data_IF_498321366646
#
_entry.id   IF_498321366646
#
_cell.length_a   1.000
_cell.length_b   1.000
_cell.length_c   1.000
_cell.angle_alpha   90.00
_cell.angle_beta   90.00
_cell.angle_gamma   90.00
#
_symmetry.space_group_name_H-M   'P 1'
#
loop_
_entity.id
_entity.type
_entity.pdbx_description
1 polymer ?
#
# COMPACT_ATOMS: atom_id res chain seq x y z
N UNK A 1 -30.82 15.63 -39.70
CA UNK A 1 -29.10 16.09 -39.16
C UNK A 1 -29.07 16.21 -37.89
N UNK A 2 -28.78 15.29 -36.68
CA UNK A 2 -27.38 16.03 -35.85
C UNK A 2 -26.21 16.21 -37.07
N UNK A 3 -26.31 17.62 -37.50
CA UNK A 3 -24.75 18.06 -37.78
C UNK A 3 -24.11 17.59 -37.27
N UNK A 4 -22.39 17.00 -37.69
CA UNK A 4 -21.78 17.11 -37.47
C UNK A 4 -20.97 18.49 -36.97
N UNK A 5 -21.06 18.97 -35.84
CA UNK A 5 -20.84 20.24 -35.08
C UNK A 5 -19.22 20.70 -35.79
N UNK A 6 -19.57 21.97 -36.14
CA UNK A 6 -17.81 22.03 -36.36
C UNK A 6 -16.57 21.68 -35.29
N UNK A 7 -17.44 21.83 -33.97
CA UNK A 7 -16.50 21.25 -32.57
C UNK A 7 -16.35 20.04 -32.70
N UNK A 8 -17.55 18.97 -33.70
CA UNK A 8 -16.74 17.24 -33.72
C UNK A 8 -15.72 17.07 -34.96
N UNK A 9 -16.12 17.96 -35.50
CA UNK A 9 -14.76 17.83 -36.86
C UNK A 9 -13.30 18.15 -36.32
N UNK A 10 -13.33 19.66 -35.28
CA UNK A 10 -12.06 20.48 -34.53
C UNK A 10 -11.87 18.87 -33.51
N UNK A 11 -12.57 18.34 -32.80
CA UNK A 11 -12.06 17.06 -31.81
C UNK A 11 -11.79 16.11 -32.40
N UNK A 12 -12.13 16.05 -33.69
CA UNK A 12 -11.67 14.65 -34.78
C UNK A 12 -10.32 15.14 -34.83
N UNK A 13 -9.91 15.89 -35.21
CA UNK A 13 -8.67 16.34 -35.73
C UNK A 13 -7.50 16.72 -34.57
N UNK A 14 -8.36 16.75 -33.83
CA UNK A 14 -7.06 16.97 -32.26
C UNK A 14 -6.73 15.71 -32.23
N UNK A 15 -7.79 14.87 -31.93
CA UNK A 15 -7.68 13.18 -31.44
C UNK A 15 -6.53 12.46 -32.60
N UNK A 16 -6.77 12.89 -33.95
CA UNK A 16 -6.12 12.38 -34.73
C UNK A 16 -4.71 12.66 -35.08
N UNK A 17 -3.86 14.24 -34.90
CA UNK A 17 -2.88 15.09 -34.42
C UNK A 17 -2.57 14.14 -33.14
N UNK A 18 -3.37 13.30 -32.10
CA UNK A 18 -2.61 12.71 -30.49
C UNK A 18 -2.59 11.60 -30.99
N UNK A 19 -2.80 11.02 -32.05
CA UNK A 19 -2.64 9.56 -32.33
C UNK A 19 -1.34 9.45 -33.66
N UNK A 20 -0.93 10.53 -34.07
CA UNK A 20 0.03 10.63 -35.07
C UNK A 20 1.19 9.36 -35.21
N UNK A 21 1.19 8.80 -36.61
CA UNK A 21 1.87 7.29 -35.93
C UNK A 21 1.50 6.40 -36.22
N UNK A 22 0.05 5.74 -35.28
CA UNK A 22 -0.06 4.40 -35.66
C UNK A 22 -1.05 4.08 -36.46
N UNK A 23 -1.20 4.58 -37.36
CA UNK A 23 -1.71 4.36 -38.97
C UNK A 23 -3.17 3.95 -38.67
N UNK A 24 -3.48 4.13 -37.60
CA UNK A 24 -5.50 4.20 -37.05
C UNK A 24 -6.17 4.85 -37.85
N UNK A 25 -7.11 5.38 -38.52
CA UNK A 25 -8.42 6.20 -38.79
C UNK A 25 -9.20 6.61 -37.84
N UNK A 26 -9.52 7.79 -37.44
CA UNK A 26 -10.82 7.95 -36.28
C UNK A 26 -11.79 8.17 -37.15
N UNK A 27 -12.98 7.22 -36.72
CA UNK A 27 -14.55 6.88 -37.12
C UNK A 27 -14.91 7.87 -36.38
N UNK A 28 -14.97 8.50 -35.17
CA UNK A 28 -15.88 8.84 -34.31
C UNK A 28 -14.65 9.41 -33.48
N UNK A 29 -14.98 10.72 -32.82
CA UNK A 29 -14.78 11.61 -31.31
C UNK A 29 -15.93 12.23 -30.70
N UNK A 30 -16.14 11.94 -29.40
CA UNK A 30 -17.17 12.50 -28.22
C UNK A 30 -16.34 12.99 -26.96
N UNK A 31 -16.93 13.89 -26.17
CA UNK A 31 -16.71 14.25 -24.94
C UNK A 31 -17.32 13.57 -24.10
N UNK A 32 -16.84 13.21 -23.12
CA UNK A 32 -17.76 12.00 -21.92
C UNK A 32 -17.06 13.17 -20.83
N UNK A 33 -17.75 12.54 -19.06
CA UNK A 33 -17.65 12.61 -18.67
C UNK A 33 -17.39 11.18 -17.66
N UNK A 34 -16.01 10.88 -17.02
CA UNK A 34 -15.81 9.63 -16.31
C UNK A 34 -15.99 9.46 -15.10
N UNK A 35 -17.10 8.65 -14.36
CA UNK A 35 -16.61 8.56 -13.12
C UNK A 35 -16.72 7.02 -12.66
N UNK A 36 -15.73 6.89 -11.41
CA UNK A 36 -16.07 5.08 -10.69
C UNK A 36 -17.29 5.58 -10.43
N UNK A 37 -17.93 3.69 -10.90
CA UNK A 37 -18.91 3.80 -9.86
C UNK A 37 -18.74 3.06 -8.50
N UNK A 38 -19.51 3.62 -7.60
CA UNK A 38 -19.23 3.82 -5.93
C UNK A 38 -20.67 2.88 -5.42
N UNK A 39 -20.03 1.95 -5.16
CA UNK A 39 -21.29 0.91 -3.99
C UNK A 39 -20.49 1.06 -2.89
N UNK A 40 -21.22 1.01 -1.87
CA UNK A 40 -21.61 0.78 -0.36
C UNK A 40 -20.38 0.92 0.60
N UNK A 41 -20.27 2.42 1.10
CA UNK A 41 -19.56 2.61 2.58
C UNK A 41 -20.59 4.00 3.10
N UNK A 42 -21.63 4.36 3.64
CA UNK A 42 -21.91 5.72 4.15
C UNK A 42 -20.70 6.26 5.33
N UNK A 43 -20.23 6.82 4.96
CA UNK A 43 -19.72 7.94 5.92
C UNK A 43 -17.82 8.72 5.06
N UNK A 44 -18.12 9.10 3.92
CA UNK A 44 -17.28 10.88 3.68
C UNK A 44 -17.88 11.09 2.54
N UNK A 45 -18.18 11.88 2.70
CA UNK A 45 -18.70 12.91 1.44
C UNK A 45 -17.72 13.68 0.62
N UNK A 46 -16.37 12.70 0.34
CA UNK A 46 -15.31 13.68 -0.98
C UNK A 46 -16.11 13.41 -1.88
N UNK A 47 -16.27 14.94 -2.44
CA UNK A 47 -16.73 14.77 -4.30
C UNK A 47 -15.71 14.16 -4.73
N UNK A 48 -16.13 12.99 -4.95
CA UNK A 48 -15.20 12.19 -6.63
C UNK A 48 -15.67 13.12 -7.34
N UNK A 49 -14.94 14.49 -8.59
CA UNK A 49 -15.75 14.71 -9.26
C UNK A 49 -15.53 14.10 -10.79
N UNK A 50 -16.50 14.29 -11.64
CA UNK A 50 -16.57 13.27 -12.90
C UNK A 50 -15.19 14.36 -13.77
N UNK A 51 -14.45 13.36 -14.07
CA UNK A 51 -13.36 13.65 -14.88
C UNK A 51 -13.71 13.95 -16.63
N UNK A 52 -13.06 15.61 -16.91
CA UNK A 52 -14.01 15.25 -18.50
C UNK A 52 -12.26 14.48 -19.18
N UNK A 53 -13.03 14.13 -20.17
CA UNK A 53 -12.76 13.05 -21.24
C UNK A 53 -12.89 13.10 -22.60
N UNK A 54 -12.32 12.43 -23.41
CA UNK A 54 -12.94 12.46 -24.74
C UNK A 54 -12.38 10.32 -25.16
N UNK A 55 -13.88 10.27 -25.93
CA UNK A 55 -13.55 8.68 -26.41
C UNK A 55 -13.50 8.86 -27.73
N UNK A 56 -12.57 8.49 -28.56
CA UNK A 56 -12.01 8.23 -29.86
C UNK A 56 -12.29 6.44 -30.16
N UNK A 57 -13.39 6.32 -31.49
CA UNK A 57 -13.26 5.47 -32.21
C UNK A 57 -12.53 5.24 -33.18
N UNK A 58 -11.60 4.24 -33.19
CA UNK A 58 -10.80 4.10 -34.67
C UNK A 58 -10.00 2.61 -35.56
N UNK A 59 -10.26 2.84 -35.86
CA UNK A 59 -9.74 1.89 -37.35
C UNK A 59 -8.55 1.54 -38.15
N UNK A 60 -8.23 0.43 -37.64
CA UNK A 60 -6.55 0.11 -38.74
C UNK A 60 -7.06 -1.10 -39.64
N UNK A 61 -6.50 -0.55 -41.23
CA UNK A 61 -6.79 -1.99 -41.89
C UNK A 61 -5.28 -2.32 -41.86
N UNK A 62 -5.15 -3.65 -42.22
CA UNK A 62 -3.85 -4.69 -42.09
C UNK A 62 -4.26 -5.74 -43.00
N UNK A 63 -4.01 -5.36 -44.62
CA UNK A 63 -5.07 -6.38 -45.52
C UNK A 63 -5.90 -6.43 -45.67
N UNK A 64 -7.05 -7.37 -45.41
CA UNK A 64 -8.09 -7.90 -45.70
C UNK A 64 -9.20 -7.28 -44.46
N UNK A 65 -8.10 -7.58 -43.36
CA UNK A 65 -9.33 -7.49 -42.10
C UNK A 65 -8.74 -5.69 -41.26
N UNK A 66 -9.87 -5.60 -40.88
CA UNK A 66 -9.85 -4.64 -40.19
C UNK A 66 -9.92 -4.59 -38.58
N UNK A 67 -8.91 -3.87 -37.86
CA UNK A 67 -9.02 -3.74 -36.50
C UNK A 67 -9.66 -2.73 -35.55
N UNK A 68 -10.91 -2.60 -34.94
CA UNK A 68 -11.27 -1.75 -34.27
C UNK A 68 -10.94 -1.36 -32.95
N UNK A 69 -10.85 -0.10 -32.50
CA UNK A 69 -10.06 0.50 -30.96
C UNK A 69 -11.37 1.63 -30.53
N UNK A 70 -11.32 1.75 -29.13
CA UNK A 70 -11.74 2.58 -28.31
C UNK A 70 -10.52 3.21 -27.55
N UNK A 71 -10.77 4.56 -27.89
CA UNK A 71 -9.39 4.97 -27.11
C UNK A 71 -9.82 6.45 -26.32
N UNK A 72 -9.70 6.62 -25.11
CA UNK A 72 -10.19 7.51 -24.03
C UNK A 72 -8.56 8.49 -24.00
N UNK A 73 -8.82 9.33 -24.10
CA UNK A 73 -8.06 11.24 -24.30
C UNK A 73 -8.08 11.91 -23.27
N UNK A 74 -7.34 12.08 -22.58
CA UNK A 74 -7.06 12.99 -21.54
C UNK A 74 -6.72 14.65 -22.21
N UNK A 75 -7.13 15.79 -21.21
CA UNK A 75 -6.40 16.74 -21.24
C UNK A 75 -5.36 16.92 -20.83
N UNK A 76 -3.94 17.14 -21.60
CA UNK A 76 -3.17 18.16 -21.01
C UNK A 76 -3.09 19.70 -20.41
N UNK A 77 -2.14 19.91 -19.77
CA UNK A 77 -1.96 21.42 -18.93
C UNK A 77 -1.79 21.84 -20.63
N UNK A 78 -2.51 22.67 -20.94
CA UNK A 78 -2.36 23.32 -22.30
C UNK A 78 -3.48 22.81 -23.49
N UNK A 79 -4.44 22.39 -23.04
CA UNK A 79 -5.86 21.93 -23.49
C UNK A 79 -5.59 21.03 -24.88
N UNK A 80 -4.17 20.68 -24.95
CA UNK A 80 -4.18 19.48 -25.82
C UNK A 80 -4.60 18.16 -25.33
N UNK A 81 -5.20 17.07 -26.16
CA UNK A 81 -5.78 16.31 -25.87
C UNK A 81 -4.41 15.08 -26.07
N UNK A 82 -4.15 14.00 -25.42
CA UNK A 82 -3.28 12.99 -25.19
C UNK A 82 -3.85 11.66 -24.88
N UNK A 83 -3.26 10.60 -25.42
CA UNK A 83 -4.00 8.82 -25.10
C UNK A 83 -3.86 8.69 -23.64
N UNK A 84 -4.79 8.08 -22.78
CA UNK A 84 -4.74 8.01 -21.73
C UNK A 84 -5.20 6.54 -21.54
N UNK A 85 -6.00 5.57 -22.65
CA UNK A 85 -6.33 4.30 -22.60
C UNK A 85 -6.88 3.76 -23.84
N UNK A 86 -6.24 3.01 -23.93
CA UNK A 86 -7.09 1.73 -25.30
C UNK A 86 -7.59 0.69 -25.14
N UNK A 87 -8.80 0.55 -25.63
CA UNK A 87 -9.04 -0.70 -25.75
C UNK A 87 -9.57 -1.23 -26.85
N UNK A 88 -9.29 -2.60 -27.29
CA UNK A 88 -9.41 -3.31 -28.65
C UNK A 88 -11.37 -3.27 -28.65
N UNK A 89 -11.69 -3.41 -29.54
CA UNK A 89 -13.39 -3.91 -29.63
C UNK A 89 -13.67 -5.17 -29.76
N UNK A 90 -12.75 -5.94 -30.30
CA UNK A 90 -12.67 -7.41 -30.08
C UNK A 90 -12.67 -7.49 -28.37
N UNK A 91 -13.25 -8.62 -27.28
CA UNK A 91 -13.42 -8.46 -26.35
C UNK A 91 -14.47 -7.53 -25.01
N UNK A 92 -14.92 -6.28 -26.43
CA UNK A 92 -16.52 -5.44 -25.74
C UNK A 92 -17.07 -6.77 -25.82
N UNK A 93 -17.71 -7.17 -24.58
CA UNK A 93 -18.79 -7.76 -24.27
C UNK A 93 -20.07 -7.73 -23.82
N UNK A 94 -20.07 -6.83 -22.95
CA UNK A 94 -21.31 -5.94 -22.71
C UNK A 94 -20.96 -4.38 -22.80
N UNK A 95 -22.45 -3.72 -23.18
CA UNK A 95 -22.87 -2.40 -23.02
C UNK A 95 -24.25 -2.20 -22.26
N UNK A 96 -24.07 -1.61 -21.20
CA UNK A 96 -25.17 -1.43 -19.94
C UNK A 96 -25.41 -0.38 -19.72
N UNK A 97 -26.48 0.37 -19.51
CA UNK A 97 -27.46 1.94 -19.03
C UNK A 97 -27.57 1.53 -17.92
N UNK A 98 -26.84 2.64 -17.05
CA UNK A 98 -27.68 2.54 -15.54
C UNK A 98 -28.97 3.21 -15.23
N UNK A 99 -29.50 2.09 -14.77
CA UNK A 99 -30.92 2.82 -14.86
C UNK A 99 -31.21 3.59 -13.35
N UNK A 100 -30.55 3.95 -12.54
CA UNK A 100 -30.69 4.53 -11.18
C UNK A 100 -30.00 6.18 -12.29
N UNK A 101 -29.77 6.20 -12.94
CA UNK A 101 -29.49 7.62 -13.87
C UNK A 101 -30.75 8.03 -14.50
N UNK A 102 -31.29 9.27 -13.95
CA UNK A 102 -32.55 9.71 -14.68
C UNK A 102 -32.73 10.63 -15.73
N UNK A 103 -31.48 10.72 -15.64
CA UNK A 103 -31.29 11.26 -17.36
C UNK A 103 -30.70 10.19 -18.32
N UNK A 104 -30.68 9.19 -18.03
CA UNK A 104 -30.59 7.83 -18.94
C UNK A 104 -28.88 7.90 -19.63
N UNK A 105 -27.72 9.11 -19.62
CA UNK A 105 -26.38 9.57 -19.87
C UNK A 105 -25.80 8.32 -19.60
N UNK A 106 -26.12 8.13 -18.64
CA UNK A 106 -24.55 7.34 -18.53
C UNK A 106 -24.61 5.85 -18.42
N UNK A 107 -23.70 5.38 -18.82
CA UNK A 107 -23.60 3.80 -19.37
C UNK A 107 -22.05 3.22 -19.05
N UNK A 108 -21.90 2.03 -19.20
CA UNK A 108 -20.22 0.85 -18.78
C UNK A 108 -19.98 0.75 -20.14
N UNK A 109 -18.93 0.35 -20.17
CA UNK A 109 -18.44 -0.75 -21.37
C UNK A 109 -17.80 -1.59 -20.54
N UNK A 110 -18.53 -3.01 -20.69
CA UNK A 110 -17.69 -4.46 -20.26
C UNK A 110 -16.69 -4.91 -21.16
N UNK A 111 -15.29 -5.03 -20.71
CA UNK A 111 -14.75 -5.57 -21.85
C UNK A 111 -14.11 -6.79 -21.15
N UNK A 112 -13.93 -8.12 -22.13
CA UNK A 112 -13.70 -9.00 -21.39
C UNK A 112 -11.79 -9.59 -20.55
N UNK A 113 -11.11 -8.88 -21.59
CA UNK A 113 -9.69 -8.45 -21.08
C UNK A 113 -9.20 -7.46 -20.16
N UNK A 114 -10.47 -7.15 -19.17
CA UNK A 114 -10.16 -6.51 -17.95
C UNK A 114 -9.85 -7.89 -16.63
N UNK A 115 -8.53 -7.87 -16.33
CA UNK A 115 -8.18 -7.86 -15.30
C UNK A 115 -8.84 -7.07 -14.15
N UNK A 116 -8.78 -8.05 -13.42
CA UNK A 116 -10.20 -7.97 -12.29
C UNK A 116 -11.51 -7.56 -12.50
N UNK A 117 -12.46 -8.89 -11.95
CA UNK A 117 -13.84 -8.83 -11.57
C UNK A 117 -14.09 -7.76 -10.14
N UNK A 118 -12.74 -7.80 -9.57
CA UNK A 118 -13.28 -6.60 -8.68
C UNK A 118 -13.14 -4.93 -8.77
N UNK A 119 -12.78 -4.77 -9.79
CA UNK A 119 -13.58 -2.73 -10.06
C UNK A 119 -14.17 -2.56 -10.98
N UNK A 120 -14.85 -2.05 -10.27
CA UNK A 120 -16.26 -1.78 -11.06
C UNK A 120 -15.93 -0.93 -12.66
N UNK A 121 -16.93 -1.17 -13.33
CA UNK A 121 -16.38 -0.73 -14.87
C UNK A 121 -16.27 0.60 -14.94
N UNK A 122 -16.01 1.16 -15.40
CA UNK A 122 -16.01 3.10 -15.21
C UNK A 122 -17.18 3.66 -15.85
N UNK A 123 -17.30 4.50 -15.68
CA UNK A 123 -18.64 4.81 -15.34
C UNK A 123 -18.78 6.40 -16.59
N UNK A 124 -19.53 5.81 -17.68
CA UNK A 124 -19.12 7.16 -18.73
C UNK A 124 -20.95 7.85 -19.02
N UNK A 125 -20.66 9.47 -18.90
CA UNK A 125 -21.82 10.45 -18.44
C UNK A 125 -21.92 11.23 -19.79
N UNK A 126 -22.56 11.22 -20.93
CA UNK A 126 -22.63 12.16 -21.93
C UNK A 126 -23.60 12.96 -21.71
N UNK A 127 -23.30 14.17 -22.83
CA UNK A 127 -23.91 15.35 -22.40
C UNK A 127 -25.52 15.19 -22.76
N UNK A 128 -25.60 14.57 -23.38
CA UNK A 128 -27.36 14.26 -23.82
C UNK A 128 -27.67 12.74 -24.29
N UNK A 129 -29.22 11.99 -24.63
CA UNK A 129 -29.44 11.10 -24.70
C UNK A 129 -28.96 10.39 -25.96
N UNK A 130 -28.99 11.67 -27.08
CA UNK A 130 -28.65 11.61 -28.46
C UNK A 130 -26.96 11.48 -28.35
N UNK A 131 -25.95 12.23 -27.90
CA UNK A 131 -24.88 11.73 -27.71
C UNK A 131 -24.49 10.50 -27.25
N UNK A 132 -25.49 9.79 -26.41
CA UNK A 132 -25.24 8.54 -26.33
C UNK A 132 -25.26 7.41 -27.02
N UNK A 133 -26.86 7.87 -27.34
CA UNK A 133 -27.31 6.78 -28.33
C UNK A 133 -26.37 7.08 -29.74
N UNK A 134 -25.68 7.78 -30.41
CA UNK A 134 -24.78 8.24 -31.49
C UNK A 134 -23.47 7.08 -31.43
N UNK A 135 -23.00 7.81 -30.13
CA UNK A 135 -21.82 6.70 -29.36
C UNK A 135 -22.15 5.02 -29.95
N UNK A 136 -23.06 4.73 -28.66
CA UNK A 136 -23.54 3.52 -28.37
C UNK A 136 -23.72 2.90 -30.37
N UNK A 137 -24.94 3.31 -30.74
CA UNK A 137 -24.63 2.92 -32.29
C UNK A 137 -23.76 3.05 -33.57
N UNK A 138 -22.72 3.51 -32.91
CA UNK A 138 -21.32 3.89 -34.04
C UNK A 138 -20.62 2.35 -33.47
N UNK A 139 -20.30 2.40 -31.79
CA UNK A 139 -20.26 1.09 -31.24
C UNK A 139 -20.31 0.01 -32.15
N UNK A 140 -22.08 -0.16 -31.96
CA UNK A 140 -22.69 -1.18 -32.67
C UNK A 140 -22.55 -1.43 -33.87
N UNK A 141 -22.68 -0.80 -34.53
CA UNK A 141 -22.21 -0.79 -36.10
C UNK A 141 -20.84 -1.86 -36.05
N UNK A 142 -19.72 -0.55 -35.77
CA UNK A 142 -18.17 -1.09 -35.74
C UNK A 142 -18.26 -2.42 -35.28
N UNK A 143 -18.67 -2.63 -34.21
CA UNK A 143 -18.92 -4.05 -33.75
C UNK A 143 -19.62 -5.38 -34.92
N UNK A 144 -20.75 -5.13 -35.29
CA UNK A 144 -21.72 -5.82 -36.44
C UNK A 144 -20.32 -5.84 -38.01
N UNK A 145 -19.90 -4.50 -38.41
CA UNK A 145 -18.85 -4.75 -39.56
C UNK A 145 -18.38 -5.35 -39.30
N UNK A 146 -17.06 -5.19 -38.79
CA UNK A 146 -15.92 -5.02 -38.37
C UNK A 146 -15.30 -6.59 -37.37
N UNK A 147 -16.16 -6.91 -36.68
CA UNK A 147 -16.37 -8.14 -36.06
C UNK A 147 -16.86 -9.38 -35.94
N UNK A 148 -18.21 -9.09 -36.68
CA UNK A 148 -18.98 -10.04 -36.85
C UNK A 148 -19.59 -10.84 -35.58
N UNK A 149 -19.77 -9.62 -34.79
CA UNK A 149 -20.35 -10.20 -33.63
C UNK A 149 -20.77 -8.93 -32.76
N UNK A 150 -22.21 -8.73 -31.96
CA UNK A 150 -22.84 -8.28 -30.77
C UNK A 150 -22.60 -8.16 -29.94
N UNK A 151 -22.25 -6.94 -28.74
CA UNK A 151 -21.90 -7.35 -27.53
C UNK A 151 -23.53 -7.30 -27.16
N UNK A 152 -23.28 -7.87 -25.41
CA UNK A 152 -24.75 -7.77 -24.97
C UNK A 152 -25.14 -6.74 -24.08
N UNK A 153 -26.33 -5.89 -24.73
CA UNK A 153 -26.66 -5.14 -24.44
C UNK A 153 -27.77 -4.65 -23.16
N UNK A 154 -27.82 -4.13 -22.25
CA UNK A 154 -28.63 -4.15 -21.38
C UNK A 154 -29.06 -2.68 -20.80
N UNK A 155 -30.02 -2.55 -20.10
CA UNK A 155 -31.00 -1.08 -20.26
C UNK A 155 -31.25 -0.14 -21.02
N UNK A 156 -31.08 -0.59 -22.23
CA UNK A 156 -31.24 -0.17 -23.62
C UNK A 156 -32.46 -0.91 -24.58
N UNK A 157 -33.91 0.18 -24.47
CA UNK A 157 -34.59 -0.54 -25.33
C UNK A 157 -34.15 -0.59 -26.97
N UNK A 158 -34.01 -1.84 -27.53
CA UNK A 158 -33.86 -1.83 -28.61
C UNK A 158 -34.54 -1.61 -29.66
N UNK A 159 -36.34 -1.48 -29.62
CA UNK A 159 -36.57 -0.89 -30.35
C UNK A 159 -36.64 0.69 -30.67
N UNK A 160 -36.60 1.52 -29.04
CA UNK A 160 -36.52 3.00 -29.50
C UNK A 160 -35.06 3.28 -29.83
N UNK A 161 -34.14 2.44 -30.06
CA UNK A 161 -32.50 2.63 -30.44
C UNK A 161 -32.59 2.73 -32.01
N UNK A 162 -33.76 1.76 -32.39
CA UNK A 162 -34.01 1.14 -33.87
C UNK A 162 -34.75 2.21 -34.27
N UNK A 163 -35.51 2.88 -33.70
CA UNK A 163 -36.48 4.06 -33.96
C UNK A 163 -35.54 5.25 -34.33
N UNK A 164 -34.87 5.42 -33.52
CA UNK A 164 -34.24 6.48 -33.26
C UNK A 164 -32.73 6.29 -34.63
N UNK A 165 -32.01 5.12 -34.46
CA UNK A 165 -31.48 4.85 -35.85
C UNK A 165 -32.42 5.26 -36.69
N UNK A 166 -33.45 4.66 -37.56
CA UNK A 166 -34.05 5.06 -38.69
C UNK A 166 -34.41 6.28 -38.90
N UNK A 167 -34.40 7.45 -37.77
CA UNK A 167 -34.38 8.72 -37.91
C UNK A 167 -33.41 9.48 -38.20
N UNK A 168 -32.18 8.87 -38.00
CA UNK A 168 -31.09 10.25 -37.65
C UNK A 168 -30.33 9.34 -38.32
N UNK A 169 -30.23 8.14 -39.42
CA UNK A 169 -29.14 7.67 -40.16
C UNK A 169 -29.33 7.99 -41.90
N UNK A 170 -28.93 8.81 -42.76
CA UNK A 170 -29.14 9.47 -43.40
C UNK A 170 -29.17 8.64 -44.93
N UNK A 171 -30.21 8.01 -45.56
CA UNK A 171 -30.10 6.64 -46.50
C UNK A 171 -29.00 7.78 -47.39
N UNK A 172 -28.06 6.64 -47.67
CA UNK A 172 -26.68 6.77 -48.88
C UNK A 172 -26.44 5.81 -49.41
N UNK A 173 -26.84 5.59 -50.51
CA UNK A 173 -26.84 4.84 -51.83
C UNK A 173 -25.30 3.83 -51.55
N UNK A 174 -25.47 2.72 -52.25
CA UNK A 174 -23.85 2.22 -52.37
C UNK A 174 -24.61 2.37 -53.76
N UNK A 175 -23.48 2.99 -54.32
CA UNK A 175 -23.04 3.34 -55.75
C UNK A 175 -21.67 1.90 -55.53
N UNK A 176 -22.10 0.80 -55.63
CA UNK A 176 -21.05 -0.11 -56.18
C UNK A 176 -20.36 0.53 -57.84
N UNK A 177 -19.19 1.11 -57.58
CA UNK A 177 -18.56 1.49 -59.00
C UNK A 177 -17.65 -0.03 -58.92
N UNK A 178 -18.14 -0.86 -60.04
CA UNK A 178 -17.20 -2.01 -60.84
C UNK A 178 -16.19 -0.84 -61.25
N UNK A 179 -15.13 -1.23 -61.01
CA UNK A 179 -13.73 -0.73 -62.03
C UNK A 179 -13.44 -2.28 -62.46
N UNK A 180 -13.55 -3.32 -63.34
CA UNK A 180 -13.17 -3.58 -64.61
C UNK A 180 -12.59 -2.92 -65.30
N UNK A 181 -10.54 -3.45 -65.70
CA UNK A 181 -9.50 -2.97 -65.89
C UNK A 181 -8.81 -3.50 -66.80
N UNK A 182 -9.15 -3.74 -68.30
CA UNK A 182 -7.65 -4.44 -68.29
C UNK A 182 -6.27 -4.72 -68.47
N UNK A 183 -5.65 -5.52 -67.65
CA UNK A 183 -4.37 -4.82 -67.95
C UNK A 183 -4.22 -5.75 -69.32
N UNK A 184 -3.65 -4.43 -70.18
CA UNK A 184 -2.57 -4.52 -71.31
C UNK A 184 -1.46 -4.73 -71.16
N UNK A 185 -0.66 -5.89 -71.37
CA UNK A 185 0.24 -6.43 -71.54
C UNK A 185 1.20 -5.67 -72.34
N UNK A 186 1.57 -4.17 -72.41
CA UNK A 186 2.75 -3.72 -72.98
C UNK A 186 4.12 -4.64 -73.41
N UNK A 187 4.31 -5.80 -74.15
CA UNK A 187 5.72 -5.70 -73.77
C UNK A 187 6.61 -4.59 -74.94
N UNK A 188 7.77 -4.68 -73.85
CA UNK A 188 8.04 -3.49 -74.21
C UNK A 188 9.45 -4.19 -75.01
N UNK A 189 9.83 -4.52 -76.26
CA UNK A 189 10.81 -4.79 -76.85
C UNK A 189 12.24 -3.62 -76.55
N UNK A 190 13.16 -4.89 -75.49
CA UNK A 190 14.40 -4.40 -75.02
C UNK A 190 15.41 -4.93 -75.79
N UNK A 191 16.11 -4.00 -76.70
CA UNK A 191 17.22 -4.93 -77.32
C UNK A 191 18.37 -5.38 -77.02
N UNK A 192 18.31 -6.68 -76.26
CA UNK A 192 19.38 -7.28 -75.93
C UNK A 192 20.29 -7.63 -77.03
N UNK A 193 21.74 -6.89 -76.70
CA UNK A 193 22.48 -7.48 -77.25
C UNK A 193 22.89 -8.48 -76.75
N UNK A 194 22.85 -9.65 -77.27
CA UNK A 194 23.44 -11.34 -77.06
C UNK A 194 24.59 -11.12 -77.43
N UNK A 195 25.52 -11.06 -76.23
CA UNK A 195 26.89 -11.38 -76.75
C UNK A 195 27.01 -12.72 -76.46
N UNK A 196 27.25 -13.91 -77.07
CA UNK A 196 27.21 -15.39 -77.05
C UNK A 196 28.44 -15.66 -76.47
N UNK A 197 28.27 -15.76 -74.59
CA UNK A 197 28.79 -16.56 -73.78
C UNK A 197 29.00 -17.89 -74.19
N UNK A 198 30.03 -18.63 -74.63
CA UNK A 198 30.57 -19.68 -74.95
C UNK A 198 30.32 -20.97 -73.83
N UNK A 199 29.54 -21.01 -72.83
CA UNK A 199 29.79 -21.77 -72.09
C UNK A 199 27.76 -21.80 -71.62
N UNK A 200 27.80 -22.90 -70.78
CA UNK A 200 26.31 -23.80 -70.45
C UNK A 200 26.07 -24.76 -71.14
N UNK A 201 26.20 -25.48 -71.53
CA UNK A 201 25.74 -27.03 -71.52
C UNK A 201 26.86 -28.02 -70.78
N UNK A 202 26.36 -28.71 -69.88
CA UNK A 202 27.15 -29.85 -69.46
C UNK A 202 27.50 -30.94 -70.34
N UNK A 203 28.43 -31.75 -69.96
CA UNK A 203 28.43 -33.18 -70.98
C UNK A 203 27.81 -33.99 -70.80
N UNK A 204 26.84 -34.01 -69.63
CA UNK A 204 25.86 -35.06 -70.00
C UNK A 204 24.65 -34.11 -70.74
N UNK A 205 24.49 -32.85 -70.76
CA UNK A 205 23.35 -32.07 -71.20
C UNK A 205 23.43 -32.38 -72.84
N UNK A 206 24.81 -32.49 -73.13
CA UNK A 206 25.57 -32.58 -74.80
C UNK A 206 25.32 -34.19 -74.84
N UNK A 207 25.22 -35.22 -73.93
CA UNK A 207 25.21 -36.78 -74.58
C UNK A 207 23.55 -36.80 -74.63
N UNK A 208 22.63 -35.59 -73.88
CA UNK A 208 21.17 -36.11 -73.89
C UNK A 208 20.84 -35.43 -75.12
N UNK A 209 21.16 -34.88 -75.30
CA UNK A 209 21.22 -33.45 -76.66
C UNK A 209 21.56 -34.19 -77.71
N UNK A 210 22.59 -34.76 -77.65
CA UNK A 210 23.23 -35.70 -79.04
C UNK A 210 21.78 -37.32 -79.02
N UNK A 211 21.32 -37.70 -77.65
CA UNK A 211 20.77 -38.99 -77.85
C UNK A 211 19.19 -38.42 -78.31
N UNK A 212 18.79 -37.52 -78.08
CA UNK A 212 17.47 -36.72 -78.61
C UNK A 212 17.88 -36.80 -80.30
N UNK A 213 18.68 -35.90 -80.52
CA UNK A 213 18.84 -35.89 -81.90
C UNK A 213 19.03 -36.93 -82.53
N UNK A 214 19.61 -38.06 -81.88
CA UNK A 214 20.15 -39.76 -82.87
C UNK A 214 18.65 -40.48 -82.54
N UNK A 215 17.69 -40.08 -81.80
CA UNK A 215 16.67 -40.74 -82.46
C UNK A 215 15.46 -39.95 -83.29
N UNK A 216 16.19 -38.86 -84.03
CA UNK A 216 15.56 -37.92 -85.19
C UNK A 216 16.32 -38.89 -86.25
N UNK A 217 15.96 -39.77 -87.15
CA UNK A 217 16.43 -39.65 -88.56
C UNK A 217 16.05 -39.09 -89.56
N UNK A 218 16.67 -38.07 -89.92
CA UNK A 218 16.32 -36.70 -90.75
C UNK A 218 17.18 -36.65 -91.88
N UNK A 219 16.36 -36.47 -93.35
CA UNK A 219 16.95 -36.16 -94.24
C UNK A 219 17.42 -34.71 -94.82
N UNK A 220 18.48 -34.00 -95.44
CA UNK A 220 18.73 -32.46 -95.43
C UNK A 220 17.52 -31.81 -96.19
N UNK A 221 16.68 -31.98 -96.00
CA UNK A 221 15.46 -30.75 -96.29
C UNK A 221 13.99 -30.64 -95.12
N UNK A 222 14.39 -31.04 -93.94
CA UNK A 222 13.00 -31.54 -93.14
C UNK A 222 13.90 -30.32 -92.11
N UNK A 223 14.52 -29.62 -91.86
CA UNK A 223 15.12 -28.81 -90.96
C UNK A 223 13.70 -27.92 -90.08
N UNK A 224 13.09 -27.57 -91.13
CA UNK A 224 11.87 -26.62 -90.94
C UNK A 224 10.33 -27.81 -90.04
N UNK A 225 10.75 -28.85 -90.68
CA UNK A 225 9.61 -29.79 -89.93
C UNK A 225 9.93 -30.09 -88.98
N UNK A 226 10.99 -30.05 -88.16
CA UNK A 226 12.21 -30.86 -87.27
C UNK A 226 11.76 -29.53 -85.98
N UNK A 227 12.05 -28.25 -86.02
CA UNK A 227 11.89 -26.97 -86.13
C UNK A 227 10.46 -26.63 -85.14
N UNK A 228 9.97 -26.92 -85.95
CA UNK A 228 8.14 -27.23 -85.67
C UNK A 228 7.80 -28.05 -85.07
N UNK A 229 8.26 -29.29 -85.11
CA UNK A 229 8.33 -30.74 -83.85
C UNK A 229 8.57 -30.58 -82.44
N UNK A 230 9.45 -29.51 -82.63
CA UNK A 230 10.63 -29.21 -81.24
C UNK A 230 9.62 -28.10 -80.53
N UNK A 231 9.29 -27.06 -81.27
CA UNK A 231 8.49 -26.06 -80.64
C UNK A 231 7.10 -26.52 -79.99
N UNK A 232 6.66 -27.92 -80.88
CA UNK A 232 5.20 -28.73 -80.55
C UNK A 232 5.47 -29.39 -79.33
N UNK A 233 6.27 -29.93 -79.17
CA UNK A 233 6.77 -30.94 -77.87
C UNK A 233 7.27 -29.92 -76.57
N UNK A 234 8.01 -29.09 -77.09
CA UNK A 234 7.83 -27.92 -76.03
C UNK A 234 6.70 -27.00 -75.72
N UNK A 235 5.80 -26.72 -76.42
CA UNK A 235 4.42 -26.05 -75.87
C UNK A 235 4.25 -27.01 -74.99
N UNK A 236 3.77 -28.60 -75.52
CA UNK A 236 2.90 -29.65 -74.91
C UNK A 236 3.94 -29.94 -73.65
N UNK A 237 5.34 -29.83 -73.16
CA UNK A 237 5.76 -29.85 -72.32
C UNK A 237 5.79 -28.86 -70.90
N UNK A 238 5.23 -27.44 -71.95
CA UNK A 238 5.40 -26.33 -71.23
C UNK A 238 4.13 -26.55 -70.45
N UNK A 239 3.31 -26.60 -71.44
CA UNK A 239 1.83 -27.09 -71.02
C UNK A 239 1.22 -27.93 -69.84
N UNK A 240 2.44 -28.95 -69.94
CA UNK A 240 2.23 -29.74 -68.97
C UNK A 240 2.62 -29.74 -67.56
N UNK A 241 4.01 -28.75 -67.63
CA UNK A 241 4.39 -28.49 -66.41
C UNK A 241 3.63 -27.28 -65.46
N UNK A 242 2.81 -26.09 -66.64
CA UNK A 242 1.58 -25.53 -66.10
C UNK A 242 0.68 -26.39 -65.48
N UNK A 243 0.09 -27.46 -66.12
CA UNK A 243 -0.65 -28.14 -65.79
C UNK A 243 -0.57 -28.56 -64.00
N UNK A 244 0.70 -29.07 -64.18
CA UNK A 244 1.14 -30.04 -62.96
C UNK A 244 1.33 -28.65 -61.73
N UNK A 245 1.72 -27.60 -62.12
CA UNK A 245 1.65 -26.49 -61.51
C UNK A 245 0.21 -26.29 -60.65
N UNK A 246 -0.69 -25.77 -61.80
CA UNK A 246 -2.05 -25.81 -61.07
C UNK A 246 -2.75 -27.12 -60.63
N UNK A 247 -2.49 -28.40 -60.82
CA UNK A 247 -3.31 -28.97 -59.67
C UNK A 247 -2.13 -29.09 -58.37
N UNK A 248 -1.06 -28.58 -58.30
CA UNK A 248 -0.30 -28.47 -56.92
C UNK A 248 -0.93 -27.40 -56.06
N UNK A 249 -1.46 -26.05 -56.82
CA UNK A 249 -2.17 -25.37 -56.48
C UNK A 249 -2.61 -25.17 -54.95
N UNK A 250 -4.09 -26.06 -54.84
CA UNK A 250 -4.95 -26.50 -53.57
C UNK A 250 -4.15 -27.21 -52.72
N UNK A 251 -2.48 -27.60 -52.80
CA UNK A 251 -1.79 -28.14 -51.63
C UNK A 251 -1.61 -27.36 -50.78
N UNK A 252 -0.53 -26.10 -51.64
CA UNK A 252 -0.07 -25.23 -51.76
C UNK A 252 -0.72 -24.40 -51.05
N UNK A 253 -1.72 -23.93 -51.28
CA UNK A 253 -2.87 -23.49 -50.29
C UNK A 253 -3.09 -23.91 -49.30
N UNK A 254 -3.52 -25.35 -49.03
CA UNK A 254 -3.90 -25.69 -47.84
C UNK A 254 -2.66 -25.57 -46.45
N UNK A 255 -1.46 -25.81 -47.33
CA UNK A 255 -0.34 -25.78 -46.41
C UNK A 255 0.04 -23.95 -46.07
N UNK A 256 -0.04 -23.40 -46.62
CA UNK A 256 0.04 -22.29 -46.34
C UNK A 256 -0.64 -21.31 -45.53
N UNK A 257 -2.36 -22.19 -45.51
CA UNK A 257 -3.41 -21.89 -44.85
C UNK A 257 -3.08 -22.26 -43.30
N UNK A 258 -2.66 -24.01 -43.19
CA UNK A 258 -1.97 -24.24 -42.34
C UNK A 258 -0.74 -23.83 -41.23
N UNK A 259 0.31 -22.98 -42.23
CA UNK A 259 1.13 -22.64 -41.94
C UNK A 259 0.25 -21.05 -40.69
N UNK A 260 -0.30 -20.66 -41.78
CA UNK A 260 -0.72 -18.78 -41.26
C UNK A 260 -1.59 -19.38 -39.54
N UNK A 261 -2.59 -20.65 -39.87
CA UNK A 261 -2.90 -21.16 -38.65
C UNK A 261 -2.15 -21.46 -37.73
N UNK A 262 -1.03 -22.01 -37.85
CA UNK A 262 0.19 -21.84 -36.75
C UNK A 262 0.51 -20.56 -36.36
N UNK A 263 0.69 -20.21 -37.12
CA UNK A 263 1.86 -18.77 -36.69
C UNK A 263 0.42 -17.85 -36.05
N UNK A 264 -0.86 -17.87 -36.38
CA UNK A 264 -1.82 -17.41 -35.35
C UNK A 264 -2.00 -17.88 -33.87
N UNK A 265 -1.55 -19.65 -33.74
CA UNK A 265 -1.85 -20.02 -32.43
C UNK A 265 -0.20 -19.43 -31.73
N UNK A 266 0.82 -19.38 -32.57
CA UNK A 266 1.71 -19.18 -31.88
C UNK A 266 1.72 -17.51 -31.50
N UNK A 267 1.09 -16.72 -32.36
CA UNK A 267 1.19 -15.64 -31.81
C UNK A 267 0.35 -15.12 -30.59
N UNK A 268 -0.80 -16.03 -30.72
CA UNK A 268 -1.88 -16.33 -29.15
C UNK A 268 -1.47 -16.32 -28.37
N UNK A 269 -0.57 -17.78 -28.10
CA UNK A 269 0.64 -18.08 -26.97
C UNK A 269 1.48 -17.03 -26.58
N UNK A 270 1.62 -15.97 -27.23
CA UNK A 270 3.17 -14.74 -26.92
C UNK A 270 2.11 -13.92 -26.01
N UNK A 271 0.66 -13.26 -26.32
CA UNK A 271 -0.15 -12.80 -25.93
C UNK A 271 -0.32 -13.28 -24.72
N UNK A 272 -0.86 -14.46 -24.49
CA UNK A 272 -0.44 -14.90 -22.78
C UNK A 272 0.52 -15.10 -22.42
N UNK A 273 1.63 -15.44 -22.40
CA UNK A 273 2.97 -15.39 -21.89
C UNK A 273 2.88 -14.06 -21.52
N UNK A 274 2.81 -12.85 -22.08
CA UNK A 274 2.99 -11.53 -22.11
C UNK A 274 2.14 -11.09 -20.81
N UNK A 275 0.87 -11.79 -20.73
CA UNK A 275 -0.49 -11.14 -20.12
C UNK A 275 0.07 -12.09 -18.54
N UNK A 276 0.90 -13.41 -18.38
CA UNK A 276 1.16 -14.37 -17.63
C UNK A 276 1.85 -13.60 -16.61
N UNK A 277 2.98 -13.07 -17.78
CA UNK A 277 4.53 -12.43 -17.02
C UNK A 277 4.66 -10.85 -16.49
N UNK A 278 3.24 -10.28 -17.00
CA UNK A 278 2.74 -9.09 -15.91
C UNK A 278 1.94 -9.52 -14.73
N UNK A 279 1.09 -10.34 -14.94
CA UNK A 279 0.43 -11.10 -13.90
C UNK A 279 1.41 -11.57 -12.47
N UNK A 280 2.64 -11.97 -12.87
CA UNK A 280 3.53 -13.01 -11.81
C UNK A 280 4.07 -11.60 -11.30
N UNK A 281 4.88 -11.23 -12.32
CA UNK A 281 5.25 -9.45 -11.57
C UNK A 281 4.07 -8.98 -11.05
N UNK A 282 3.17 -8.83 -11.18
CA UNK A 282 2.76 -7.46 -10.11
C UNK A 282 2.10 -8.80 -8.95
N UNK A 283 1.76 -10.12 -8.61
CA UNK A 283 2.07 -10.64 -7.65
C UNK A 283 3.17 -10.64 -7.18
N UNK A 284 4.38 -10.74 -7.15
CA UNK A 284 5.59 -10.64 -6.72
C UNK A 284 6.03 -9.49 -5.98
N UNK A 285 5.62 -7.77 -6.84
CA UNK A 285 5.58 -6.60 -5.78
C UNK A 285 4.56 -6.67 -4.54
N UNK A 286 3.07 -7.58 -5.35
CA UNK A 286 2.09 -7.57 -4.32
C UNK A 286 2.93 -7.89 -2.79
N UNK A 287 3.39 -9.34 -3.15
CA UNK A 287 4.04 -10.30 -1.95
C UNK A 287 5.16 -9.35 -0.88
N UNK A 288 6.03 -9.28 -1.57
CA UNK A 288 7.26 -8.56 -1.39
C UNK A 288 6.56 -6.97 -0.34
N UNK A 289 5.27 -6.27 -0.91
CA UNK A 289 4.84 -5.31 -0.26
C UNK A 289 4.01 -5.90 0.84
N UNK A 290 3.48 -6.95 1.07
CA UNK A 290 2.62 -7.43 1.60
C UNK A 290 3.72 -8.62 3.12
N UNK A 291 5.05 -8.36 2.57
CA UNK A 291 5.73 -9.64 3.61
C UNK A 291 6.64 -8.37 4.14
N UNK A 292 7.09 -7.01 3.56
CA UNK A 292 8.02 -5.80 4.55
C UNK A 292 6.65 -5.36 5.14
N UNK A 293 5.56 -5.03 4.79
CA UNK A 293 4.09 -4.51 5.64
C UNK A 293 4.21 -5.91 7.05
N UNK A 294 4.77 -6.74 7.09
CA UNK A 294 4.21 -8.23 7.87
C UNK A 294 5.51 -8.20 8.95
N UNK A 295 6.81 -7.87 8.09
CA UNK A 295 8.01 -7.85 9.17
C UNK A 295 7.89 -6.62 9.92
N UNK A 296 7.16 -5.23 9.14
CA UNK A 296 7.33 -4.23 10.03
C UNK A 296 6.31 -4.30 11.21
N UNK A 297 5.20 -5.15 11.28
CA UNK A 297 3.91 -5.29 12.29
C UNK A 297 4.85 -6.47 13.47
N UNK A 298 5.54 -7.68 13.01
CA UNK A 298 5.92 -8.27 13.58
C UNK A 298 6.97 -7.55 14.91
N UNK A 299 8.05 -6.77 14.07
CA UNK A 299 8.91 -6.10 14.88
C UNK A 299 8.41 -4.91 15.72
N UNK A 300 7.15 -4.23 15.01
CA UNK A 300 6.53 -3.33 16.47
C UNK A 300 5.75 -4.02 17.28
N UNK A 301 5.42 -5.28 17.18
CA UNK A 301 4.67 -6.30 18.18
C UNK A 301 5.54 -6.92 19.04
N UNK A 302 7.08 -7.18 18.84
CA UNK A 302 8.12 -7.20 19.32
C UNK A 302 8.57 -6.53 20.24
N UNK A 303 8.51 -5.14 19.64
CA UNK A 303 8.97 -3.84 20.27
C UNK A 303 7.98 -3.40 21.44
N UNK A 304 7.00 -3.51 20.70
CA UNK A 304 5.77 -2.70 22.26
C UNK A 304 5.72 -4.08 22.95
N UNK A 305 5.98 -4.93 23.17
CA UNK A 305 5.80 -6.11 24.10
C UNK A 305 7.38 -6.05 24.56
N UNK A 306 8.43 -5.96 24.48
CA UNK A 306 9.51 -5.63 25.20
C UNK A 306 9.62 -4.02 26.00
N UNK A 307 8.90 -3.06 25.05
CA UNK A 307 8.54 -1.59 25.81
C UNK A 307 7.75 -1.83 27.19
N UNK A 308 6.37 -2.31 27.00
CA UNK A 308 5.57 -3.12 27.98
C UNK A 308 6.20 -3.83 29.06
N UNK A 309 6.92 -4.66 28.98
CA UNK A 309 8.14 -5.38 29.89
C UNK A 309 8.81 -4.53 30.82
N UNK A 310 9.35 -3.37 30.16
CA UNK A 310 10.14 -2.66 30.65
C UNK A 310 9.53 -1.24 31.67
N UNK A 311 8.48 -0.80 31.05
CA UNK A 311 7.55 -0.19 31.83
C UNK A 311 6.56 -0.74 33.13
N UNK A 312 6.53 -2.00 32.92
CA UNK A 312 5.91 -2.70 33.84
C UNK A 312 6.88 -3.06 34.97
N UNK A 313 8.05 -3.34 34.61
CA UNK A 313 9.23 -3.18 36.11
C UNK A 313 10.22 -1.55 36.20
N UNK A 314 9.79 -0.62 35.84
CA UNK A 314 9.28 1.19 36.07
C UNK A 314 8.26 1.15 37.01
N UNK A 315 7.24 0.54 36.93
CA UNK A 315 5.91 1.06 37.50
C UNK A 315 5.74 0.31 38.74
N UNK A 316 6.33 -1.28 38.71
CA UNK A 316 6.82 -1.73 40.37
C UNK A 316 7.89 -1.36 40.74
N UNK A 317 9.08 -0.77 40.27
CA UNK A 317 9.89 0.27 41.38
C UNK A 317 8.76 2.04 41.68
N UNK A 318 8.22 2.31 41.15
CA UNK A 318 7.72 3.17 41.18
C UNK A 318 6.32 3.17 42.45
N UNK A 319 6.12 1.84 42.67
CA UNK A 319 4.77 1.47 43.28
C UNK A 319 4.92 1.87 45.11
N UNK A 320 4.12 2.40 45.57
CA UNK A 320 4.37 2.42 46.93
C UNK A 320 3.09 2.26 47.77
N UNK A 321 3.47 0.80 48.56
CA UNK A 321 2.80 -0.05 49.28
C UNK A 321 1.74 1.11 50.21
N UNK A 322 0.47 0.69 50.05
CA UNK A 322 -0.34 1.56 50.71
C UNK A 322 -0.09 1.70 53.03
N UNK A 323 -0.17 0.62 53.14
CA UNK A 323 0.11 0.30 54.29
C UNK A 323 1.83 1.08 54.94
N UNK A 324 2.59 1.33 54.04
CA UNK A 324 3.78 2.13 54.29
C UNK A 324 3.84 3.51 53.70
N UNK A 325 2.46 3.88 52.93
CA UNK A 325 2.64 5.51 52.81
C UNK A 325 1.67 5.98 54.06
N UNK A 326 0.43 4.96 54.43
CA UNK A 326 -0.08 5.25 56.02
C UNK A 326 0.94 5.11 57.10
N UNK A 327 1.80 4.29 57.09
CA UNK A 327 2.69 4.80 58.36
C UNK A 327 2.97 5.97 58.30
N UNK A 328 3.81 5.78 56.72
CA UNK A 328 4.71 7.44 56.70
C UNK A 328 4.12 8.72 56.97
N UNK A 329 2.98 8.55 56.73
CA UNK A 329 1.93 10.28 56.52
C UNK A 329 1.45 10.09 57.99
N UNK A 330 1.08 9.32 58.61
CA UNK A 330 -0.44 9.44 59.41
C UNK A 330 0.03 8.15 60.94
N UNK A 331 0.70 7.46 60.79
CA UNK A 331 0.81 6.35 61.83
C UNK A 331 1.90 6.69 63.13
N UNK A 332 1.27 6.44 64.43
CA UNK A 332 1.76 6.31 65.51
C UNK A 332 3.32 6.37 65.45
N UNK A 333 3.76 6.61 66.72
CA UNK A 333 5.25 6.59 66.92
C UNK A 333 5.16 5.48 68.43
N UNK A 334 4.18 4.80 68.65
CA UNK A 334 3.77 3.97 70.15
C UNK A 334 4.60 2.75 69.93
N UNK A 335 5.37 2.56 70.70
CA UNK A 335 6.07 1.53 70.85
C UNK A 335 5.83 -0.28 70.48
N UNK A 336 4.82 -0.39 70.08
CA UNK A 336 3.95 -1.68 69.24
C UNK A 336 4.24 -1.23 67.95
N UNK A 337 4.01 0.08 67.32
CA UNK A 337 4.29 0.10 66.24
C UNK A 337 5.34 0.71 65.85
N UNK A 338 6.62 0.69 66.27
CA UNK A 338 7.99 1.08 66.22
C UNK A 338 8.48 0.00 65.34
N UNK A 339 8.04 -1.39 65.25
CA UNK A 339 8.85 -1.90 64.51
C UNK A 339 8.67 -1.77 63.16
N UNK A 340 6.87 -1.66 62.79
CA UNK A 340 6.75 -0.84 61.10
C UNK A 340 7.07 0.53 60.47
N UNK A 341 6.95 1.06 61.72
CA UNK A 341 7.92 2.20 61.54
C UNK A 341 9.32 2.42 60.87
N UNK A 342 9.94 1.18 61.52
CA UNK A 342 11.51 1.16 60.92
C UNK A 342 11.50 0.47 59.39
N UNK A 343 10.54 -0.30 59.36
CA UNK A 343 10.40 -1.45 58.13
C UNK A 343 10.10 -0.24 56.82
N UNK A 344 9.15 0.69 57.27
CA UNK A 344 8.24 1.83 56.07
C UNK A 344 9.78 2.86 56.37
N UNK A 345 10.44 2.74 57.10
CA UNK A 345 12.00 3.80 56.81
C UNK A 345 13.28 2.81 55.53
N UNK A 346 13.39 1.86 56.31
CA UNK A 346 13.73 1.39 55.87
C UNK A 346 13.75 1.08 53.97
N UNK A 347 12.56 0.73 53.92
CA UNK A 347 11.27 0.36 52.44
C UNK A 347 11.12 2.09 51.66
N UNK A 348 11.34 3.29 52.57
CA UNK A 348 11.25 4.66 51.83
C UNK A 348 12.62 4.76 51.67
N UNK A 349 13.72 4.54 52.06
CA UNK A 349 14.92 4.72 52.13
C UNK A 349 15.75 3.66 50.91
N UNK A 350 15.20 2.68 50.80
CA UNK A 350 15.58 1.74 49.75
C UNK A 350 14.74 2.05 48.68
N UNK A 351 13.95 2.64 48.29
CA UNK A 351 12.91 3.43 47.39
C UNK A 351 13.41 4.44 46.76
N UNK A 352 14.02 5.65 47.54
CA UNK A 352 14.24 6.79 47.75
C UNK A 352 15.75 6.70 46.55
N UNK A 353 16.59 5.60 46.92
CA UNK A 353 17.84 4.87 46.30
C UNK A 353 17.94 4.39 45.21
N UNK A 354 16.63 3.54 45.09
CA UNK A 354 16.64 3.27 43.78
C UNK A 354 16.00 3.96 42.69
N UNK A 355 15.81 5.13 42.69
CA UNK A 355 15.61 6.25 42.05
C UNK A 355 16.60 6.79 41.69
N UNK A 356 17.44 6.74 42.16
CA UNK A 356 19.06 7.41 42.38
C UNK A 356 19.98 6.63 41.00
N UNK A 357 20.63 7.54 40.55
CA UNK A 357 21.81 7.20 39.68
C UNK A 357 22.94 6.45 40.64
N UNK A 358 23.81 5.35 40.39
CA UNK A 358 23.64 4.71 38.91
C UNK A 358 22.26 3.41 39.00
N UNK A 359 21.71 3.34 39.88
CA UNK A 359 20.16 2.26 39.74
C UNK A 359 19.32 2.23 38.67
N UNK A 360 18.87 3.86 38.38
CA UNK A 360 17.92 3.64 37.48
C UNK A 360 18.50 4.60 36.45
N UNK A 361 18.74 4.56 34.99
CA UNK A 361 19.63 5.04 33.72
C UNK A 361 18.88 6.43 33.72
N UNK A 362 19.47 7.37 33.85
CA UNK A 362 19.46 8.78 33.32
C UNK A 362 18.51 9.48 32.84
N UNK A 363 17.96 8.19 31.50
CA UNK A 363 16.73 8.29 30.42
C UNK A 363 15.76 8.43 31.45
N UNK A 364 15.58 7.84 32.15
CA UNK A 364 14.44 7.56 32.94
C UNK A 364 14.16 8.81 33.98
N UNK A 365 15.26 9.66 34.75
CA UNK A 365 15.28 10.36 35.70
C UNK A 365 14.77 11.52 35.16
N UNK A 366 14.53 11.71 33.92
CA UNK A 366 13.99 13.14 33.17
C UNK A 366 12.44 12.27 32.96
N UNK A 367 12.15 11.42 32.92
CA UNK A 367 10.73 11.09 32.60
C UNK A 367 9.81 11.76 33.96
N UNK A 368 8.69 12.60 33.48
CA UNK A 368 7.53 13.47 34.25
C UNK A 368 7.42 12.57 35.57
N UNK A 369 7.02 11.17 35.34
CA UNK A 369 6.42 10.36 36.71
C UNK A 369 7.36 9.72 37.33
N UNK A 370 8.61 9.44 37.25
CA UNK A 370 9.83 9.71 37.74
C UNK A 370 9.97 10.76 38.65
N UNK A 371 9.84 11.83 38.07
CA UNK A 371 10.37 13.43 38.97
C UNK A 371 9.14 13.21 39.69
N UNK A 372 7.71 13.15 39.49
CA UNK A 372 6.98 12.94 40.47
C UNK A 372 6.54 12.52 41.42
N UNK A 373 6.94 11.22 41.17
CA UNK A 373 7.24 9.92 42.49
C UNK A 373 8.32 10.25 42.89
N UNK A 374 9.60 10.32 42.59
CA UNK A 374 10.64 11.15 43.51
C UNK A 374 10.14 12.71 44.53
N UNK A 375 9.89 13.52 44.24
CA UNK A 375 8.81 14.45 44.62
C UNK A 375 7.76 14.15 45.85
N UNK A 376 7.28 13.30 45.08
CA UNK A 376 5.98 12.24 46.36
C UNK A 376 6.74 11.63 47.87
N UNK A 377 8.02 10.89 47.22
CA UNK A 377 8.85 10.27 48.33
C UNK A 377 9.67 11.17 48.70
N UNK A 378 10.16 12.26 48.55
CA UNK A 378 10.59 13.38 49.41
C UNK A 378 9.74 13.90 50.29
N UNK A 379 8.55 14.23 49.68
CA UNK A 379 7.55 14.84 50.77
C UNK A 379 6.94 13.73 52.28
N UNK A 380 6.79 12.66 51.66
CA UNK A 380 6.57 11.40 52.72
C UNK A 380 8.06 11.84 53.57
N UNK A 381 9.36 11.41 53.53
CA UNK A 381 10.50 11.93 53.85
C UNK A 381 10.66 12.95 55.00
N UNK A 382 10.22 14.21 54.19
CA UNK A 382 10.27 15.47 55.08
C UNK A 382 9.25 14.90 56.35
N UNK A 383 7.80 14.73 55.98
CA UNK A 383 6.58 14.55 56.62
C UNK A 383 7.32 13.63 57.59
N UNK A 384 7.53 12.39 57.52
CA UNK A 384 7.79 11.61 58.63
C UNK A 384 8.93 11.72 59.74
N UNK A 385 10.26 12.45 58.76
CA UNK A 385 11.32 12.97 59.63
C UNK A 385 11.10 14.03 60.26
N UNK A 386 9.41 15.34 60.49
CA UNK A 386 9.33 16.34 60.91
C UNK A 386 8.30 15.45 62.07
N UNK A 387 7.63 14.64 61.77
CA UNK A 387 7.11 14.01 62.78
C UNK A 387 7.71 13.60 63.88
N UNK A 388 8.19 12.62 63.27
CA UNK A 388 8.90 11.59 64.43
C UNK A 388 10.44 12.25 65.42
N UNK A 389 11.15 13.51 64.53
CA UNK A 389 11.91 14.33 65.39
C UNK A 389 10.69 15.10 66.37
N UNK A 390 9.15 15.53 66.03
CA UNK A 390 8.73 16.37 66.89
C UNK A 390 8.16 15.20 68.33
N UNK A 391 8.31 13.95 68.00
CA UNK A 391 7.63 13.11 68.64
C UNK A 391 8.24 13.07 69.87
N UNK A 392 9.65 12.47 69.16
CA UNK A 392 10.90 12.33 69.94
C UNK A 392 11.50 13.12 71.05
N UNK A 393 11.26 14.63 70.84
CA UNK A 393 11.45 15.59 71.52
C UNK A 393 10.22 15.92 72.38
N UNK A 394 9.33 15.87 71.73
CA UNK A 394 7.89 16.06 73.12
C UNK A 394 8.23 14.65 73.77
N UNK A 395 7.97 13.49 73.61
CA UNK A 395 8.64 12.31 74.16
C UNK A 395 9.42 11.86 75.38
N UNK A 396 10.73 12.27 74.85
CA UNK A 396 11.68 12.48 76.08
C UNK A 396 11.63 13.72 77.23
N UNK A 397 11.17 14.57 76.91
CA UNK A 397 11.12 15.92 77.66
C UNK A 397 9.74 15.67 78.52
N UNK A 398 8.29 15.31 78.09
CA UNK A 398 7.71 14.48 78.97
C UNK A 398 7.80 13.05 79.99
N UNK A 399 8.56 12.66 79.19
CA UNK A 399 9.45 11.49 79.91
C UNK A 399 10.32 12.17 81.54
N UNK A 400 11.20 12.82 81.28
CA UNK A 400 12.05 13.92 81.69
C UNK A 400 11.08 14.28 83.36
N UNK A 401 9.79 15.27 82.56
CA UNK A 401 8.89 15.80 83.33
C UNK A 401 8.16 14.94 84.63
N UNK A 402 8.12 13.56 83.64
CA UNK A 402 7.59 12.60 85.02
C UNK A 402 8.32 12.61 85.82
N UNK A 403 9.74 11.93 85.60
CA UNK A 403 10.59 11.90 86.42
C UNK A 403 10.72 12.89 87.56
N UNK A 404 11.08 14.35 87.06
CA UNK A 404 11.10 14.86 87.73
C UNK A 404 9.67 15.49 88.81
N UNK A 405 9.21 15.01 88.30
CA UNK A 405 7.52 15.23 89.19
C UNK A 405 7.20 14.20 90.06
N UNK A 406 7.65 12.81 89.79
CA UNK A 406 7.09 12.08 90.91
C UNK A 406 8.46 11.96 91.79
N UNK A 407 7.99 11.99 93.33
CA UNK A 407 8.41 12.06 94.44
C UNK A 407 9.39 10.85 94.62
N UNK A 408 9.08 9.85 94.13
CA UNK A 408 9.59 8.39 94.59
C UNK A 408 11.15 8.53 93.56
N UNK A 409 11.50 9.19 92.48
CA UNK A 409 12.61 9.41 92.29
C UNK A 409 13.41 10.40 92.90
N UNK A 410 13.31 10.72 93.87
CA UNK A 410 14.18 11.70 94.94
C UNK A 410 14.29 11.19 96.73
N UNK A 411 14.95 11.71 96.46
CA UNK A 411 16.08 11.40 98.46
C UNK A 411 14.39 12.17 98.94
N UNK A 412 13.96 11.19 100.29
CA UNK A 412 13.13 11.63 101.23
C UNK A 412 14.09 11.51 102.32
N UNK A 413 13.43 12.75 103.30
CA UNK A 413 14.53 13.18 104.72
C UNK A 413 14.78 11.70 104.96
N UNK A 414 16.10 11.82 105.76
CA UNK A 414 16.39 10.38 106.09
C UNK A 414 17.24 9.24 105.12
N UNK A 415 16.67 9.18 104.26
CA UNK A 415 17.16 7.91 103.14
C UNK A 415 17.63 8.70 102.21
N UNK A 416 18.45 8.49 101.56
CA UNK A 416 19.28 8.88 100.19
C UNK A 416 19.25 7.66 99.42
N UNK A 417 18.48 7.98 97.94
CA UNK A 417 18.28 7.39 96.96
C UNK A 417 19.27 7.05 95.98
N UNK A 418 19.45 6.70 95.22
CA UNK A 418 20.82 6.53 93.96
C UNK A 418 19.80 6.52 92.99
N UNK A 419 19.70 7.70 92.09
CA UNK A 419 18.67 7.51 91.20
C UNK A 419 19.48 6.76 89.92
N UNK A 420 17.99 6.11 89.71
CA UNK A 420 17.80 5.02 89.03
C UNK A 420 17.13 5.34 87.91
N UNK A 421 17.56 5.40 86.57
CA UNK A 421 17.37 5.40 84.93
C UNK A 421 17.24 4.56 84.28
N UNK A 422 16.54 3.49 84.36
CA UNK A 422 16.59 1.99 84.02
C UNK A 422 15.38 2.31 83.05
N UNK A 423 14.38 3.28 83.33
CA UNK A 423 13.25 3.39 82.49
C UNK A 423 13.53 3.86 81.24
N UNK A 424 14.14 5.40 81.51
CA UNK A 424 14.82 6.07 80.76
C UNK A 424 15.87 5.52 79.55
N UNK A 425 16.56 4.35 80.37
CA UNK A 425 17.59 3.75 79.37
C UNK A 425 16.85 2.90 78.55
N UNK A 426 15.74 1.82 78.56
CA UNK A 426 14.78 1.22 78.09
C UNK A 426 14.39 1.79 77.35
N UNK A 427 13.35 2.88 77.48
CA UNK A 427 12.64 3.76 76.24
C UNK A 427 13.76 4.13 75.31
N UNK A 428 15.21 4.78 75.73
CA UNK A 428 16.53 5.42 74.68
C UNK A 428 16.22 3.87 73.79
N UNK A 429 16.44 2.82 74.31
CA UNK A 429 17.01 1.53 73.31
C UNK A 429 15.66 1.48 72.79
N UNK A 430 14.49 1.64 73.01
CA UNK A 430 13.60 1.19 72.15
C UNK A 430 13.62 1.99 70.77
N UNK A 431 14.02 3.72 70.66
CA UNK A 431 13.71 4.14 70.05
C UNK A 431 14.98 4.62 69.24
N UNK A 432 16.07 3.49 69.60
CA UNK A 432 17.47 3.85 69.01
C UNK A 432 17.84 3.67 67.54
N UNK A 433 16.45 2.59 67.34
CA UNK A 433 16.93 2.32 65.73
C UNK A 433 16.43 3.10 64.96
N UNK A 434 14.84 3.67 65.34
CA UNK A 434 14.36 5.09 64.74
C UNK A 434 15.18 6.02 64.55
N UNK A 435 16.16 6.31 65.43
CA UNK A 435 17.10 7.88 65.84
C UNK A 435 18.21 7.30 64.68
N UNK A 436 18.94 6.06 64.50
CA UNK A 436 19.55 5.52 63.46
C UNK A 436 18.97 5.65 62.16
N UNK A 437 17.80 5.92 61.44
CA UNK A 437 17.06 5.28 60.36
C UNK A 437 16.97 7.23 59.91
N UNK A 438 16.19 8.01 60.90
CA UNK A 438 16.38 8.88 60.85
C UNK A 438 17.43 10.04 60.44
N UNK A 439 18.91 9.59 61.04
CA UNK A 439 20.16 10.37 61.08
C UNK A 439 20.47 9.90 59.48
N UNK A 440 19.99 8.53 58.81
CA UNK A 440 20.46 8.51 57.42
C UNK A 440 19.24 9.41 56.73
N UNK A 441 18.09 9.54 56.50
CA UNK A 441 16.93 10.58 55.86
C UNK A 441 17.42 11.97 56.05
N UNK A 442 17.60 12.31 57.43
CA UNK A 442 18.14 13.97 57.15
C UNK A 442 19.21 13.99 58.45
N UNK A 443 20.60 14.45 58.12
CA UNK A 443 21.44 14.69 59.00
C UNK A 443 21.17 16.03 60.08
N UNK A 444 20.74 16.89 59.43
CA UNK A 444 19.65 18.65 59.75
C UNK A 444 18.62 17.86 61.36
N UNK A 445 18.16 17.22 61.05
CA UNK A 445 17.44 16.89 62.14
C UNK A 445 17.52 16.18 64.07
N UNK A 446 18.91 15.74 63.91
CA UNK A 446 19.35 15.45 65.04
C UNK A 446 19.87 16.48 65.39
N UNK A 447 20.33 17.98 64.93
CA UNK A 447 21.05 18.56 66.20
C UNK A 447 19.75 19.44 67.10
N UNK A 448 18.80 19.47 66.22
CA UNK A 448 17.28 19.67 67.31
C UNK A 448 16.88 18.70 68.06
N UNK A 449 17.14 17.80 67.74
CA UNK A 449 16.21 16.80 68.55
C UNK A 449 17.49 16.19 70.05
N UNK A 450 18.87 16.65 69.58
CA UNK A 450 19.99 16.43 70.23
C UNK A 450 19.89 17.44 71.34
N UNK A 451 19.82 18.73 71.23
CA UNK A 451 19.32 19.96 71.90
C UNK A 451 18.49 19.62 72.95
N UNK A 452 16.99 19.19 72.45
CA UNK A 452 15.98 18.98 73.38
C UNK A 452 16.20 18.15 74.03
N UNK A 453 16.88 16.68 74.10
CA UNK A 453 17.01 15.85 74.76
C UNK A 453 18.05 16.05 75.80
N UNK A 454 19.20 17.25 75.73
CA UNK A 454 20.43 17.35 76.78
C UNK A 454 19.70 18.36 77.26
N UNK A 455 18.64 19.22 76.85
CA UNK A 455 18.07 20.48 77.50
C UNK A 455 17.33 19.80 78.55
N UNK A 456 16.40 18.30 78.22
CA UNK A 456 15.69 17.86 79.54
C UNK A 456 16.71 17.26 80.26
N UNK A 457 17.51 16.38 80.00
CA UNK A 457 18.14 15.78 80.99
C UNK A 457 18.95 16.42 81.75
N UNK A 458 19.24 17.73 81.13
CA UNK A 458 20.27 18.63 82.33
C UNK A 458 19.31 19.11 83.31
N UNK A 459 18.33 19.29 82.91
CA UNK A 459 17.18 19.82 84.04
C UNK A 459 16.54 18.92 85.05
N UNK A 460 16.69 16.95 84.40
CA UNK A 460 16.34 16.08 85.23
C UNK A 460 18.04 16.30 86.65
N UNK A 461 19.26 16.05 85.75
CA UNK A 461 20.58 15.82 86.96
C UNK A 461 20.78 17.32 87.33
N UNK A 462 20.04 18.60 86.89
CA UNK A 462 20.38 19.61 88.00
C UNK A 462 20.08 19.60 89.17
N UNK A 463 18.28 19.05 89.13
CA UNK A 463 17.40 18.56 90.33
C UNK A 463 18.02 17.70 91.17
N UNK A 464 18.28 16.49 90.73
CA UNK A 464 19.03 15.87 91.45
C UNK A 464 20.56 15.92 92.28
N UNK A 465 21.28 16.77 91.34
CA UNK A 465 22.07 17.30 92.34
C UNK A 465 21.96 18.10 93.23
N UNK A 466 20.87 19.00 92.98
CA UNK A 466 20.38 20.20 94.26
C UNK A 466 19.56 19.51 95.36
N UNK A 467 19.19 18.31 94.80
CA UNK A 467 18.31 17.69 96.34
C UNK A 467 19.26 16.72 96.69
N UNK A 468 20.16 16.11 96.25
CA UNK A 468 21.45 15.54 97.01
C UNK A 468 22.12 16.37 98.08
N UNK A 469 22.51 17.91 97.52
CA UNK A 469 23.09 18.81 98.17
C UNK A 469 22.17 19.61 99.53
N UNK A 470 20.49 19.66 99.23
CA UNK A 470 19.80 19.62 100.17
C UNK A 470 19.54 18.76 101.25
N UNK A 471 19.60 17.07 100.58
CA UNK A 471 19.64 16.61 101.90
C UNK A 471 21.38 16.41 103.12
N UNK A 472 22.28 16.50 102.36
CA UNK A 472 23.36 16.67 102.68
C UNK A 472 23.51 17.96 103.88
N UNK A 473 23.17 19.56 103.29
CA UNK A 473 23.11 20.41 104.37
C UNK A 473 21.48 20.40 105.07
N UNK A 474 20.82 19.32 105.32
CA UNK A 474 19.76 19.12 106.13
C UNK A 474 19.80 17.63 107.02
N UNK A 475 21.19 16.78 106.61
CA UNK A 475 21.69 16.08 107.81
C UNK A 475 22.66 16.76 108.55
#
# INVERSE_FOLDING_TARGET
MAKSSADDDELRRACEAAIEGTKQKIVMSIRVAKSRGIWGKSGKLGRQMAKPRVLALSTKSKGQRIKAFLRVMKYSTGGVLEPAKLYKLKHLSKVEVIANDPSGCTFTLGFDNLRSQSVTPPQWTMRNIDDRNRLLLCILNICKDVLGRLPKVVGIDVVEMALWAKENTPSVSTQRNLTDGPVVATVTESDLKVTVEKELVSQAEEEDMEALLGTYVMGIGEAEAFSERLKRELLALEAANVHAILESEPLIDEVLHGLESATNCVDDMDEWLGIFNVKLRHMREDIESIETRNNNLEMQSVNNKALIEELDKLLERLRVPSEYAACLTGGSFDEARMLQNIEACEWLTGALRSLDVPNLDSTYANMRAVREKRAELEKMKSTFVRRASEFLSNYFASLVDFMISDKSYFSQRGQLKRPDHADLRYKCRTYARLLQHLKSLDKNCLGSLRKAYCGSLNLLLRREVNDHKSFITSS
#
